data_IF_248874529954
#
_entry.id   IF_248874529954
#
_cell.length_a   1.000
_cell.length_b   1.000
_cell.length_c   1.000
_cell.angle_alpha   90.00
_cell.angle_beta   90.00
_cell.angle_gamma   90.00
#
_symmetry.space_group_name_H-M   'P 1'
#
loop_
_entity.id
_entity.type
_entity.pdbx_description
1 polymer ?
#
# COMPACT_ATOMS: atom_id res chain seq x y z
N UNK A 1 115.76 77.26 58.94
CA UNK A 1 114.98 78.62 58.87
C UNK A 1 113.33 78.51 59.19
N UNK A 2 112.60 78.58 59.65
CA UNK A 2 112.54 78.84 61.30
C UNK A 2 111.45 78.96 61.49
N UNK A 3 110.63 77.98 62.88
CA UNK A 3 109.93 78.48 63.90
C UNK A 3 108.75 79.39 63.91
N UNK A 4 108.20 80.04 62.83
CA UNK A 4 106.97 80.62 62.52
C UNK A 4 105.96 80.09 62.02
N UNK A 5 105.83 78.65 61.80
CA UNK A 5 105.15 77.63 61.23
C UNK A 5 103.73 77.17 61.50
N UNK A 6 103.89 77.21 63.00
CA UNK A 6 102.96 76.73 63.83
C UNK A 6 101.94 77.34 64.03
N UNK A 7 101.63 78.83 64.49
CA UNK A 7 100.72 79.75 64.85
C UNK A 7 99.28 80.08 63.93
N UNK A 8 99.63 80.15 62.26
CA UNK A 8 99.01 80.75 62.12
C UNK A 8 97.31 79.35 61.33
N UNK A 9 98.12 78.52 61.07
CA UNK A 9 96.93 77.34 60.62
C UNK A 9 96.36 77.04 61.58
N UNK A 10 96.45 77.08 63.18
CA UNK A 10 95.74 76.58 63.70
C UNK A 10 94.42 77.96 64.19
N UNK A 11 94.81 78.98 63.83
CA UNK A 11 93.91 80.11 63.84
C UNK A 11 92.51 80.24 62.40
N UNK A 12 93.10 79.23 61.37
CA UNK A 12 92.40 79.55 60.31
C UNK A 12 91.65 78.21 60.10
N UNK A 13 91.72 77.08 60.94
CA UNK A 13 91.30 76.07 61.08
C UNK A 13 89.58 76.09 62.01
N UNK A 14 90.27 77.52 63.20
CA UNK A 14 89.00 77.40 63.96
C UNK A 14 87.66 78.38 63.87
N UNK A 15 88.37 79.41 62.73
CA UNK A 15 87.66 80.72 61.98
C UNK A 15 86.65 79.70 60.61
N UNK A 16 87.13 78.98 60.33
CA UNK A 16 86.76 78.62 58.65
C UNK A 16 85.56 76.85 59.11
N UNK A 17 85.93 76.52 60.58
CA UNK A 17 84.64 75.44 60.69
C UNK A 17 82.95 75.90 60.90
N UNK A 18 83.22 77.17 61.33
CA UNK A 18 81.59 77.67 61.91
C UNK A 18 81.16 78.28 60.62
N UNK A 19 82.34 78.98 60.13
CA UNK A 19 81.89 79.71 58.58
C UNK A 19 81.34 78.62 57.41
N UNK A 20 82.23 77.38 57.38
CA UNK A 20 81.39 76.50 56.66
C UNK A 20 80.54 75.98 57.39
N UNK A 21 79.90 75.73 58.15
CA UNK A 21 78.78 75.11 58.76
C UNK A 21 77.51 76.37 58.58
N UNK A 22 77.55 77.04 58.90
CA UNK A 22 76.82 78.55 58.65
C UNK A 22 76.65 78.61 57.09
N UNK A 23 77.87 78.20 56.73
CA UNK A 23 77.58 78.18 54.79
C UNK A 23 76.65 77.04 54.42
N UNK A 24 76.98 75.62 55.23
CA UNK A 24 76.27 74.53 55.11
C UNK A 24 74.77 74.65 55.66
N UNK A 25 74.54 75.28 56.39
CA UNK A 25 72.86 75.61 57.40
C UNK A 25 72.37 76.57 55.91
N UNK A 26 73.04 77.69 55.49
CA UNK A 26 72.69 78.84 54.72
C UNK A 26 72.49 78.12 53.68
N UNK A 27 72.91 77.12 52.57
CA UNK A 27 72.93 75.92 51.59
C UNK A 27 71.51 75.14 51.71
N UNK A 28 71.68 75.18 52.98
CA UNK A 28 70.51 73.54 53.23
C UNK A 28 68.88 73.65 52.97
N UNK A 29 68.65 74.77 53.28
CA UNK A 29 67.11 75.64 52.76
C UNK A 29 67.32 76.19 51.49
N UNK A 30 68.18 75.96 50.44
CA UNK A 30 68.28 76.17 49.12
C UNK A 30 68.26 74.82 48.62
N UNK A 31 69.02 73.97 49.38
CA UNK A 31 69.03 72.72 48.90
C UNK A 31 67.99 72.22 48.74
N UNK A 32 67.15 72.25 49.70
CA UNK A 32 65.73 71.37 50.12
C UNK A 32 64.74 71.75 49.52
N UNK A 33 64.82 73.12 48.77
CA UNK A 33 63.82 73.83 48.13
C UNK A 33 64.28 73.45 46.44
N UNK A 34 65.27 73.19 46.28
CA UNK A 34 65.35 72.89 44.91
C UNK A 34 65.03 71.04 45.21
N UNK A 35 65.34 70.29 45.88
CA UNK A 35 64.91 69.16 46.05
C UNK A 35 63.46 68.78 45.59
N UNK A 36 63.01 69.66 46.89
CA UNK A 36 61.14 69.68 46.55
C UNK A 36 60.45 70.28 45.52
N UNK A 37 61.34 70.75 44.65
CA UNK A 37 60.80 71.34 43.01
C UNK A 37 61.04 69.93 42.39
N UNK A 38 62.41 69.16 42.47
CA UNK A 38 62.80 68.42 41.96
C UNK A 38 61.63 67.38 41.97
N UNK A 39 61.43 67.22 43.42
CA UNK A 39 60.53 65.36 43.70
C UNK A 39 58.80 65.94 43.23
N UNK A 40 58.66 66.80 43.15
CA UNK A 40 57.28 67.90 42.73
C UNK A 40 57.14 67.99 41.39
N UNK A 41 58.19 68.03 40.54
CA UNK A 41 58.41 67.84 39.09
C UNK A 41 58.25 67.28 38.64
N UNK A 42 58.93 65.27 39.80
CA UNK A 42 58.51 64.08 39.28
C UNK A 42 57.36 63.47 39.99
N UNK A 43 56.35 64.21 40.54
CA UNK A 43 55.63 63.92 41.30
C UNK A 43 54.16 64.31 40.04
N UNK A 44 54.74 65.36 39.79
CA UNK A 44 53.60 66.04 38.47
C UNK A 44 53.58 64.93 37.43
N UNK A 45 54.86 64.36 36.86
CA UNK A 45 55.19 63.56 35.90
C UNK A 45 55.15 62.38 36.05
N UNK A 46 54.94 61.64 37.21
CA UNK A 46 54.41 60.84 37.57
C UNK A 46 52.70 60.48 37.28
N UNK A 47 52.28 61.76 38.17
CA UNK A 47 50.61 61.64 37.90
C UNK A 47 50.44 61.87 36.43
N UNK A 48 50.75 62.56 35.57
CA UNK A 48 50.56 62.75 34.24
C UNK A 48 50.35 61.28 33.57
N UNK A 49 51.45 61.12 33.80
CA UNK A 49 51.42 59.22 33.47
C UNK A 49 50.49 58.33 33.70
N UNK A 50 50.25 58.17 35.75
CA UNK A 50 49.16 57.76 35.68
C UNK A 50 47.95 58.54 35.09
N UNK A 51 47.47 59.28 35.11
CA UNK A 51 46.40 60.03 34.51
C UNK A 51 46.59 58.99 32.42
N UNK A 52 47.38 59.45 32.20
CA UNK A 52 47.39 58.75 30.63
C UNK A 52 47.44 57.36 30.67
N UNK A 53 48.48 56.71 31.82
CA UNK A 53 48.25 54.87 31.93
C UNK A 53 46.86 54.54 31.99
N UNK A 54 45.92 55.48 32.91
CA UNK A 54 44.44 54.89 33.54
C UNK A 54 43.38 55.41 32.20
N UNK A 55 43.43 56.52 31.90
CA UNK A 55 42.92 56.63 30.19
C UNK A 55 43.17 55.76 29.27
N UNK A 56 44.37 55.51 29.03
CA UNK A 56 44.81 54.38 28.05
C UNK A 56 43.87 53.10 28.60
N UNK A 57 43.90 52.66 29.61
CA UNK A 57 43.18 51.04 30.10
C UNK A 57 41.93 51.38 29.98
N UNK A 58 41.29 52.79 30.04
CA UNK A 58 39.86 52.90 30.44
C UNK A 58 39.29 52.59 28.83
N UNK A 59 40.01 53.13 27.86
CA UNK A 59 39.93 53.24 26.22
C UNK A 59 39.93 51.60 26.14
N UNK A 60 41.11 51.19 26.10
CA UNK A 60 40.81 49.96 26.04
C UNK A 60 40.26 48.88 26.52
N UNK A 61 39.41 49.64 27.76
CA UNK A 61 38.32 48.27 28.41
C UNK A 61 37.17 48.26 27.14
N UNK A 62 36.87 49.69 27.56
CA UNK A 62 35.73 50.22 26.77
C UNK A 62 35.77 49.73 25.04
N UNK A 63 36.46 49.90 24.18
CA UNK A 63 36.75 48.89 23.26
C UNK A 63 36.65 47.84 22.84
N UNK A 64 37.37 46.97 24.28
CA UNK A 64 37.21 45.42 24.85
C UNK A 64 35.95 44.91 24.61
N UNK A 65 35.10 45.98 25.54
CA UNK A 65 33.83 44.84 26.19
C UNK A 65 32.63 45.84 24.78
N UNK A 66 32.96 46.49 24.12
CA UNK A 66 31.80 47.21 22.65
C UNK A 66 32.42 45.68 21.73
N UNK A 67 33.60 45.40 21.48
CA UNK A 67 33.84 43.99 21.00
C UNK A 67 33.27 43.26 21.01
N UNK A 68 33.29 42.83 22.36
CA UNK A 68 32.94 41.61 22.91
C UNK A 68 31.09 41.53 22.85
N UNK A 69 30.83 42.81 22.95
CA UNK A 69 29.29 42.80 22.80
C UNK A 69 28.53 42.85 21.50
N UNK A 70 30.05 43.30 20.81
CA UNK A 70 29.49 42.63 19.29
C UNK A 70 29.02 41.38 18.74
N UNK A 71 30.20 40.93 19.35
CA UNK A 71 30.60 39.39 18.77
C UNK A 71 29.41 38.91 19.54
N UNK A 72 28.93 39.19 20.95
CA UNK A 72 28.03 38.19 21.48
C UNK A 72 26.61 38.81 20.41
N UNK A 73 25.93 39.74 20.06
CA UNK A 73 25.26 40.01 19.20
C UNK A 73 25.06 39.21 17.66
N UNK A 74 26.39 39.12 17.47
CA UNK A 74 26.58 38.66 16.13
C UNK A 74 26.71 37.11 16.16
N UNK A 75 26.77 36.47 17.46
CA UNK A 75 26.67 34.87 17.78
C UNK A 75 25.22 34.56 17.78
N UNK A 76 24.52 35.57 18.69
CA UNK A 76 22.68 35.64 19.07
C UNK A 76 22.29 35.50 17.68
N UNK A 77 22.76 36.94 16.44
CA UNK A 77 22.27 36.56 15.08
C UNK A 77 22.35 35.28 14.21
N UNK A 78 23.85 34.44 14.77
CA UNK A 78 23.99 33.33 13.90
C UNK A 78 22.99 32.39 14.44
N UNK A 79 22.74 32.15 15.57
CA UNK A 79 22.35 31.21 16.65
C UNK A 79 20.46 30.65 15.88
N UNK A 80 20.07 32.20 15.86
CA UNK A 80 18.45 32.80 15.48
C UNK A 80 18.73 32.19 14.14
N UNK A 81 19.74 32.75 13.13
CA UNK A 81 19.62 32.43 11.82
C UNK A 81 19.54 30.58 11.65
N UNK A 82 20.37 29.64 12.07
CA UNK A 82 20.66 28.86 12.01
C UNK A 82 18.84 27.81 12.88
N UNK A 83 18.49 28.45 13.24
CA UNK A 83 17.10 27.94 13.78
C UNK A 83 15.86 28.21 12.91
N UNK A 84 16.16 29.69 12.39
CA UNK A 84 15.16 29.76 11.56
C UNK A 84 15.28 28.78 10.30
N UNK A 85 16.67 28.73 9.41
CA UNK A 85 17.33 27.97 8.51
C UNK A 85 16.39 26.10 8.75
N UNK A 86 16.76 26.00 10.32
CA UNK A 86 16.54 24.35 10.09
C UNK A 86 14.79 24.20 9.88
N UNK A 87 13.90 25.25 10.63
CA UNK A 87 12.41 25.41 10.92
C UNK A 87 12.17 25.69 9.67
N UNK A 88 12.68 25.94 8.49
CA UNK A 88 12.06 26.31 7.04
C UNK A 88 12.47 24.96 6.56
N UNK A 89 13.46 24.22 6.40
CA UNK A 89 13.97 23.00 6.17
C UNK A 89 12.73 21.66 6.83
N UNK A 90 12.63 21.70 8.18
CA UNK A 90 11.35 20.67 8.48
C UNK A 90 10.25 20.90 8.13
N UNK A 91 9.60 22.29 7.54
CA UNK A 91 8.10 22.50 7.05
C UNK A 91 8.11 22.55 5.80
N UNK A 92 9.45 22.19 5.08
CA UNK A 92 9.59 22.17 3.36
C UNK A 92 9.75 20.53 3.39
N UNK A 93 10.24 19.74 4.50
CA UNK A 93 10.56 18.32 4.47
C UNK A 93 8.56 17.76 4.56
N UNK A 94 8.17 18.48 5.46
CA UNK A 94 6.84 18.23 6.21
C UNK A 94 5.61 18.19 5.27
N UNK A 95 6.12 19.16 4.39
CA UNK A 95 4.62 19.66 2.75
C UNK A 95 5.08 18.43 2.24
N UNK A 96 6.36 18.04 1.70
CA UNK A 96 6.78 17.28 1.18
C UNK A 96 6.30 15.99 1.22
N UNK A 97 6.52 15.71 2.42
CA UNK A 97 5.56 14.26 2.82
C UNK A 97 4.61 14.46 2.57
N UNK A 98 3.39 15.77 3.32
CA UNK A 98 2.03 15.62 3.09
C UNK A 98 1.71 15.34 1.40
N UNK A 99 2.20 16.16 0.31
CA UNK A 99 2.38 15.84 -0.67
C UNK A 99 2.39 14.72 -1.02
N UNK A 100 3.78 14.25 -1.11
CA UNK A 100 4.10 12.22 -1.42
C UNK A 100 2.78 12.10 -0.94
N UNK A 101 2.31 11.76 0.65
CA UNK A 101 0.91 10.91 1.01
C UNK A 101 -0.24 11.46 0.23
N UNK A 102 -0.35 12.62 -0.57
CA UNK A 102 -1.41 12.83 -1.08
C UNK A 102 -1.27 11.89 -2.51
N UNK A 103 -0.30 11.82 -3.10
CA UNK A 103 0.06 11.33 -4.63
C UNK A 103 0.07 10.08 -4.36
N UNK A 104 0.16 9.43 -3.05
CA UNK A 104 0.26 7.88 -3.03
C UNK A 104 -1.07 7.20 -2.97
N UNK A 105 -2.27 8.26 -2.19
CA UNK A 105 -3.80 7.93 -2.33
C UNK A 105 -4.30 8.02 -3.38
N UNK A 106 -4.20 9.07 -3.93
CA UNK A 106 -4.55 9.32 -5.48
C UNK A 106 -4.12 8.28 -6.30
N UNK A 107 -3.19 7.88 -6.47
CA UNK A 107 -2.70 6.70 -7.04
C UNK A 107 -3.29 5.16 -6.86
N UNK A 108 -3.07 4.93 -5.18
CA UNK A 108 -4.00 3.82 -5.02
C UNK A 108 -5.38 3.75 -5.20
N UNK A 109 -6.07 5.13 -5.14
CA UNK A 109 -7.51 5.29 -5.66
C UNK A 109 -7.58 5.16 -7.11
N UNK A 110 -6.83 5.26 -7.84
CA UNK A 110 -7.02 5.63 -9.38
C UNK A 110 -6.27 3.92 -10.12
N UNK A 111 -5.70 2.89 -9.17
CA UNK A 111 -5.69 1.77 -9.21
C UNK A 111 -6.78 1.02 -9.28
N UNK A 112 -7.55 1.52 -8.06
CA UNK A 112 -8.60 0.83 -7.33
C UNK A 112 -9.77 0.83 -8.38
N UNK A 113 -10.07 2.10 -9.10
CA UNK A 113 -10.78 2.41 -9.94
C UNK A 113 -10.71 1.74 -11.18
N UNK A 114 -10.00 1.53 -11.51
CA UNK A 114 -9.22 0.77 -12.65
C UNK A 114 -9.13 -0.78 -12.67
N UNK A 115 -9.25 -1.05 -11.52
CA UNK A 115 -9.80 -2.69 -10.69
C UNK A 115 -11.15 -2.60 -10.69
N UNK A 116 -11.80 -1.98 -9.95
CA UNK A 116 -13.12 -2.08 -9.98
C UNK A 116 -14.02 -1.57 -10.97
N UNK A 117 -13.39 -0.91 -11.74
CA UNK A 117 -13.78 -0.82 -13.35
C UNK A 117 -14.03 -2.12 -14.43
N UNK A 118 -12.60 -2.99 -14.07
CA UNK A 118 -12.16 -3.88 -14.67
C UNK A 118 -13.52 -5.08 -14.30
N UNK A 119 -13.68 -5.15 -12.90
CA UNK A 119 -14.43 -6.07 -12.43
C UNK A 119 -16.06 -5.72 -12.77
N UNK A 120 -16.49 -4.79 -13.04
CA UNK A 120 -17.75 -4.62 -13.15
C UNK A 120 -17.94 -4.65 -15.07
N UNK A 121 -16.80 -4.53 -15.19
CA UNK A 121 -17.41 -4.97 -17.10
C UNK A 121 -17.26 -6.84 -17.29
N UNK A 122 -16.61 -6.88 -16.22
CA UNK A 122 -16.19 -8.67 -15.81
C UNK A 122 -17.32 -9.42 -15.68
N UNK A 123 -17.85 -8.50 -14.56
CA UNK A 123 -19.47 -9.16 -13.85
C UNK A 123 -20.46 -8.68 -15.38
N UNK A 124 -20.50 -7.54 -15.85
CA UNK A 124 -21.50 -7.29 -16.87
C UNK A 124 -21.71 -8.76 -18.08
N UNK A 125 -20.11 -8.79 -18.67
CA UNK A 125 -20.00 -9.52 -19.56
C UNK A 125 -20.41 -11.37 -19.25
N UNK A 126 -20.34 -11.71 -17.94
CA UNK A 126 -20.56 -12.89 -17.56
C UNK A 126 -21.99 -13.29 -17.05
N UNK A 127 -22.86 -12.29 -16.62
CA UNK A 127 -24.25 -12.00 -16.30
C UNK A 127 -25.07 -12.47 -17.63
N UNK A 128 -24.35 -11.49 -18.34
CA UNK A 128 -25.00 -12.18 -20.32
C UNK A 128 -24.62 -13.47 -20.50
N UNK A 129 -23.30 -13.73 -20.19
CA UNK A 129 -23.07 -15.38 -20.68
C UNK A 129 -23.85 -16.13 -19.92
N UNK A 130 -24.14 -15.93 -18.63
CA UNK A 130 -24.94 -17.02 -18.15
C UNK A 130 -26.31 -17.13 -18.49
N UNK A 131 -26.83 -16.05 -19.21
CA UNK A 131 -28.47 -15.77 -19.28
C UNK A 131 -28.40 -16.35 -20.55
N UNK A 132 -27.23 -16.02 -21.38
CA UNK A 132 -27.24 -17.02 -23.27
C UNK A 132 -27.54 -18.79 -22.76
N UNK A 133 -26.69 -18.96 -21.73
CA UNK A 133 -26.13 -20.33 -21.49
C UNK A 133 -27.46 -21.00 -21.33
N UNK A 134 -28.01 -20.04 -20.17
CA UNK A 134 -29.32 -20.69 -19.12
C UNK A 134 -30.36 -20.27 -20.81
N UNK A 135 -30.90 -19.96 -21.27
CA UNK A 135 -31.96 -19.46 -22.48
C UNK A 135 -31.41 -20.95 -23.43
N UNK A 136 -29.78 -21.01 -23.74
CA UNK A 136 -30.05 -21.70 -24.85
C UNK A 136 -29.85 -23.71 -24.05
N UNK A 137 -29.61 -23.58 -22.92
CA UNK A 137 -30.47 -24.67 -22.07
C UNK A 137 -31.49 -25.04 -22.26
N UNK A 138 -32.72 -24.15 -21.49
CA UNK A 138 -33.57 -24.14 -22.02
C UNK A 138 -33.92 -24.55 -23.48
N UNK A 139 -33.83 -24.09 -24.07
CA UNK A 139 -34.21 -23.98 -25.57
C UNK A 139 -34.06 -25.66 -26.55
N UNK A 140 -32.85 -25.91 -25.91
CA UNK A 140 -32.23 -27.62 -25.71
C UNK A 140 -33.03 -28.73 -25.34
N UNK A 141 -33.45 -28.24 -24.14
CA UNK A 141 -34.29 -28.98 -23.07
C UNK A 141 -35.76 -29.07 -23.98
N UNK A 142 -36.14 -27.82 -24.62
CA UNK A 142 -37.42 -28.20 -24.87
C UNK A 142 -37.40 -28.72 -26.35
N UNK A 143 -36.22 -28.44 -27.01
CA UNK A 143 -36.05 -29.22 -29.01
C UNK A 143 -35.73 -30.77 -28.18
N UNK A 144 -35.06 -31.17 -27.23
CA UNK A 144 -35.18 -32.67 -27.12
C UNK A 144 -36.43 -33.35 -26.51
N UNK A 145 -37.15 -32.58 -25.83
CA UNK A 145 -38.18 -33.27 -25.17
C UNK A 145 -39.47 -33.43 -26.47
N UNK A 146 -39.31 -32.00 -27.39
CA UNK A 146 -40.09 -32.27 -28.35
C UNK A 146 -39.61 -33.50 -30.07
N UNK A 147 -38.10 -33.86 -29.99
CA UNK A 147 -37.42 -34.38 -30.75
C UNK A 147 -37.92 -36.04 -30.28
N UNK A 148 -37.79 -35.85 -28.69
CA UNK A 148 -38.43 -37.22 -28.04
C UNK A 148 -39.66 -37.96 -28.44
N UNK A 149 -40.78 -37.05 -28.07
CA UNK A 149 -42.51 -37.09 -28.46
C UNK A 149 -42.34 -37.56 -29.93
N UNK A 150 -41.74 -36.88 -30.92
CA UNK A 150 -41.72 -36.77 -32.60
C UNK A 150 -41.40 -38.75 -32.76
N UNK A 151 -40.31 -38.87 -32.06
CA UNK A 151 -39.22 -40.04 -32.12
C UNK A 151 -40.67 -41.49 -31.64
N UNK A 152 -40.83 -40.92 -30.35
CA UNK A 152 -42.08 -42.19 -29.99
C UNK A 152 -43.21 -42.74 -30.85
N UNK A 153 -43.97 -41.26 -31.64
CA UNK A 153 -44.75 -41.17 -32.41
C UNK A 153 -44.65 -41.66 -33.91
N UNK A 154 -43.66 -41.27 -34.26
CA UNK A 154 -43.30 -41.98 -35.55
C UNK A 154 -43.22 -43.79 -35.60
N UNK A 155 -42.01 -43.60 -34.15
CA UNK A 155 -41.99 -45.18 -33.82
C UNK A 155 -43.40 -46.28 -33.90
N UNK A 156 -44.11 -45.42 -32.88
CA UNK A 156 -45.20 -46.57 -33.00
C UNK A 156 -46.21 -46.03 -34.25
N UNK A 157 -46.35 -45.36 -35.03
CA UNK A 157 -46.69 -45.62 -36.26
C UNK A 157 -46.01 -46.61 -37.19
N UNK A 158 -44.52 -46.68 -37.29
CA UNK A 158 -43.87 -47.79 -37.69
C UNK A 158 -44.63 -48.88 -37.63
N UNK A 159 -44.55 -48.99 -36.22
CA UNK A 159 -45.11 -50.29 -35.54
C UNK A 159 -46.08 -50.95 -35.74
N UNK A 160 -46.93 -50.08 -36.01
CA UNK A 160 -48.73 -50.19 -36.22
C UNK A 160 -48.86 -50.90 -37.50
N UNK A 161 -48.25 -50.39 -38.60
CA UNK A 161 -47.73 -50.32 -39.70
C UNK A 161 -47.01 -52.27 -40.02
N UNK A 162 -46.27 -52.38 -39.72
CA UNK A 162 -45.47 -53.32 -39.00
C UNK A 162 -46.34 -54.62 -38.76
N UNK A 163 -47.03 -54.36 -37.70
CA UNK A 163 -48.48 -55.38 -37.48
C UNK A 163 -49.53 -55.35 -38.55
N UNK A 164 -49.91 -54.70 -39.26
CA UNK A 164 -50.96 -54.04 -40.49
C UNK A 164 -50.42 -55.38 -41.43
N UNK A 165 -49.30 -54.97 -41.73
CA UNK A 165 -48.16 -55.64 -42.57
C UNK A 165 -48.25 -57.18 -42.33
N UNK A 166 -47.44 -57.72 -41.43
CA UNK A 166 -47.70 -59.00 -40.46
C UNK A 166 -49.12 -59.90 -40.78
N UNK A 167 -50.30 -58.79 -40.45
CA UNK A 167 -51.85 -59.14 -40.39
C UNK A 167 -52.29 -59.74 -41.62
N UNK A 168 -51.91 -58.91 -42.69
CA UNK A 168 -52.07 -58.74 -44.48
C UNK A 168 -51.37 -60.18 -44.74
N UNK A 169 -50.12 -60.56 -44.34
CA UNK A 169 -49.38 -61.57 -44.60
C UNK A 169 -50.15 -63.14 -43.81
N UNK A 170 -50.07 -62.62 -42.82
CA UNK A 170 -50.73 -63.60 -41.92
C UNK A 170 -52.00 -64.78 -42.71
N UNK A 171 -52.97 -63.01 -42.92
CA UNK A 171 -54.46 -63.81 -43.78
C UNK A 171 -54.34 -64.18 -45.03
N UNK A 172 -53.01 -63.58 -45.97
CA UNK A 172 -52.80 -64.48 -47.32
C UNK A 172 -52.00 -65.82 -46.81
N UNK A 173 -51.45 -65.97 -45.95
CA UNK A 173 -50.55 -67.48 -45.53
C UNK A 173 -52.41 -68.41 -45.51
N UNK A 174 -52.48 -67.78 -44.86
CA UNK A 174 -54.35 -68.58 -44.30
C UNK A 174 -54.92 -69.00 -45.30
N UNK A 175 -55.07 -68.23 -46.02
CA UNK A 175 -55.63 -68.65 -47.09
C UNK A 175 -55.10 -69.47 -48.53
N UNK A 176 -53.93 -69.33 -48.91
CA UNK A 176 -53.28 -70.27 -49.41
C UNK A 176 -53.17 -71.38 -48.66
N UNK A 177 -52.79 -71.59 -47.30
CA UNK A 177 -52.75 -73.03 -46.57
C UNK A 177 -54.09 -73.93 -47.11
N UNK A 178 -55.43 -73.15 -46.70
CA UNK A 178 -56.67 -73.34 -47.14
C UNK A 178 -56.69 -73.83 -49.19
N UNK A 179 -55.94 -73.10 -50.03
CA UNK A 179 -56.29 -73.50 -50.96
C UNK A 179 -55.44 -74.82 -51.74
N UNK A 180 -54.13 -74.52 -50.48
CA UNK A 180 -53.44 -76.04 -51.03
C UNK A 180 -53.12 -77.21 -50.44
N UNK A 181 -53.58 -77.38 -49.06
CA UNK A 181 -54.02 -78.27 -48.24
C UNK A 181 -54.89 -78.64 -48.05
N UNK A 182 -56.17 -78.07 -48.28
CA UNK A 182 -57.70 -78.31 -48.31
C UNK A 182 -57.80 -79.94 -47.31
N UNK A 183 -57.87 -80.04 -48.40
CA UNK A 183 -57.54 -82.15 -48.33
C UNK A 183 -56.99 -82.89 -46.83
N UNK A 184 -55.86 -82.37 -46.55
CA UNK A 184 -55.34 -82.59 -45.28
C UNK A 184 -54.84 -82.20 -44.07
N UNK A 185 -56.37 -82.39 -43.33
CA UNK A 185 -56.71 -81.76 -41.87
C UNK A 185 -55.59 -81.49 -41.49
N UNK A 186 -54.57 -82.42 -41.32
CA UNK A 186 -53.51 -82.25 -40.26
C UNK A 186 -52.23 -81.48 -40.54
N UNK A 187 -52.22 -81.57 -42.12
CA UNK A 187 -50.96 -80.54 -42.45
C UNK A 187 -51.67 -79.14 -41.90
N UNK A 188 -52.97 -78.66 -42.58
CA UNK A 188 -53.65 -77.42 -42.19
C UNK A 188 -53.61 -76.94 -41.04
N UNK A 189 -53.63 -77.85 -39.88
CA UNK A 189 -53.50 -77.57 -38.16
C UNK A 189 -52.27 -77.12 -37.88
N UNK A 190 -51.38 -77.77 -38.61
CA UNK A 190 -50.12 -77.71 -38.00
C UNK A 190 -49.25 -76.27 -38.72
N UNK A 191 -50.10 -75.73 -40.15
CA UNK A 191 -49.21 -74.43 -40.45
C UNK A 191 -49.80 -73.60 -40.31
N UNK A 192 -51.35 -73.77 -39.99
CA UNK A 192 -52.19 -72.66 -39.02
C UNK A 192 -51.67 -72.16 -38.11
N UNK A 193 -51.31 -72.95 -36.88
CA UNK A 193 -50.67 -72.76 -35.71
C UNK A 193 -48.76 -72.34 -35.79
N UNK A 194 -48.52 -72.15 -36.97
CA UNK A 194 -46.95 -71.97 -37.80
C UNK A 194 -47.29 -70.46 -37.89
N UNK A 195 -48.43 -70.00 -38.51
CA UNK A 195 -48.80 -68.31 -39.08
C UNK A 195 -49.29 -68.16 -37.53
N UNK A 196 -50.08 -68.70 -36.59
CA UNK A 196 -50.38 -68.13 -35.32
C UNK A 196 -49.37 -67.80 -34.63
N UNK A 197 -48.27 -68.43 -34.58
CA UNK A 197 -46.69 -68.48 -33.89
C UNK A 197 -45.83 -66.91 -34.30
N UNK A 198 -45.79 -66.85 -35.31
CA UNK A 198 -45.11 -65.98 -36.14
C UNK A 198 -45.86 -64.79 -36.11
N UNK A 199 -47.35 -64.62 -36.00
CA UNK A 199 -48.20 -63.69 -36.26
C UNK A 199 -48.01 -62.91 -34.30
N UNK A 200 -48.01 -63.78 -33.37
CA UNK A 200 -47.48 -63.56 -31.81
C UNK A 200 -46.31 -63.23 -31.60
N UNK A 201 -45.14 -63.60 -32.26
CA UNK A 201 -43.83 -63.14 -32.08
C UNK A 201 -43.99 -61.90 -32.59
N UNK A 202 -44.37 -61.49 -33.59
CA UNK A 202 -44.63 -59.87 -33.77
C UNK A 202 -45.43 -59.04 -33.45
N UNK A 203 -46.52 -59.42 -32.89
CA UNK A 203 -46.83 -58.36 -32.16
C UNK A 203 -46.34 -58.38 -30.91
N UNK A 204 -45.62 -59.38 -29.97
CA UNK A 204 -44.63 -59.18 -28.82
C UNK A 204 -43.70 -58.64 -28.77
N UNK A 205 -42.77 -59.29 -29.93
CA UNK A 205 -41.37 -58.06 -30.09
C UNK A 205 -42.13 -56.62 -30.38
N UNK A 206 -43.08 -56.23 -31.36
CA UNK A 206 -43.55 -54.76 -31.66
C UNK A 206 -44.12 -54.04 -29.99
N UNK A 207 -44.93 -54.74 -29.05
CA UNK A 207 -44.65 -54.49 -27.75
C UNK A 207 -43.78 -54.34 -27.05
N UNK A 208 -42.80 -55.46 -26.76
CA UNK A 208 -41.72 -55.28 -26.21
C UNK A 208 -41.06 -54.01 -26.65
N UNK A 209 -40.75 -53.53 -27.91
CA UNK A 209 -40.32 -52.73 -28.32
C UNK A 209 -40.58 -51.00 -27.63
N UNK A 210 -41.61 -51.18 -27.72
CA UNK A 210 -42.42 -50.29 -27.45
C UNK A 210 -42.14 -49.69 -25.95
N UNK A 211 -42.06 -50.68 -25.09
CA UNK A 211 -42.14 -50.81 -23.68
C UNK A 211 -40.44 -50.17 -23.22
N UNK A 212 -39.48 -50.63 -24.14
CA UNK A 212 -38.72 -50.32 -23.75
C UNK A 212 -37.72 -48.84 -24.40
N UNK A 213 -38.81 -48.57 -25.65
CA UNK A 213 -38.71 -46.82 -25.77
C UNK A 213 -39.12 -46.17 -24.76
N UNK A 214 -40.55 -46.65 -24.02
CA UNK A 214 -40.78 -45.74 -23.25
C UNK A 214 -39.47 -45.69 -22.14
N UNK A 215 -39.16 -46.64 -21.57
CA UNK A 215 -38.41 -46.64 -20.53
C UNK A 215 -36.51 -45.26 -20.83
N UNK A 216 -36.49 -45.73 -22.46
CA UNK A 216 -35.36 -45.14 -22.66
C UNK A 216 -36.18 -43.77 -22.91
N UNK A 217 -36.78 -43.41 -22.93
CA UNK A 217 -37.37 -41.59 -22.86
C UNK A 217 -37.57 -40.99 -21.61
N UNK A 218 -38.24 -42.20 -20.70
CA UNK A 218 -38.06 -41.45 -19.31
C UNK A 218 -36.81 -41.39 -19.01
N UNK A 219 -36.11 -42.50 -19.17
CA UNK A 219 -34.22 -42.48 -18.65
C UNK A 219 -33.80 -40.88 -19.53
N UNK A 220 -33.98 -40.89 -20.07
CA UNK A 220 -33.73 -38.98 -21.59
C UNK A 220 -34.05 -38.14 -20.94
N UNK A 221 -35.57 -38.25 -20.63
CA UNK A 221 -36.02 -37.09 -19.94
C UNK A 221 -35.06 -36.82 -18.20
N UNK A 222 -34.99 -38.07 -17.56
CA UNK A 222 -34.30 -37.86 -16.44
C UNK A 222 -32.74 -37.35 -16.03
N UNK A 223 -32.27 -37.74 -17.83
CA UNK A 223 -30.96 -37.16 -17.63
C UNK A 223 -30.57 -35.68 -18.36
N UNK A 224 -31.52 -34.98 -18.62
CA UNK A 224 -31.85 -33.99 -19.25
C UNK A 224 -32.37 -32.91 -18.35
N UNK A 225 -33.08 -33.21 -17.13
CA UNK A 225 -33.42 -32.80 -15.80
C UNK A 225 -32.39 -33.04 -15.16
N UNK A 226 -31.23 -33.50 -15.23
CA UNK A 226 -29.82 -33.96 -14.21
C UNK A 226 -29.17 -32.79 -14.97
N UNK A 227 -29.23 -32.85 -16.19
CA UNK A 227 -27.86 -31.96 -16.97
C UNK A 227 -28.67 -30.25 -16.80
N UNK A 228 -29.90 -30.09 -16.65
CA UNK A 228 -30.57 -28.64 -16.58
C UNK A 228 -30.33 -28.18 -15.06
N UNK A 229 -30.58 -29.31 -14.26
CA UNK A 229 -29.93 -28.88 -12.47
C UNK A 229 -28.84 -28.97 -12.68
N UNK A 230 -27.47 -29.40 -12.65
CA UNK A 230 -26.55 -29.51 -12.60
C UNK A 230 -25.88 -27.80 -13.50
N UNK A 231 -26.43 -27.85 -14.42
CA UNK A 231 -26.42 -26.82 -15.07
C UNK A 231 -26.67 -24.97 -14.25
N UNK A 232 -27.63 -25.40 -13.35
CA UNK A 232 -28.58 -24.52 -12.65
C UNK A 232 -27.72 -24.28 -11.27
N UNK A 233 -26.93 -25.32 -10.84
CA UNK A 233 -25.71 -25.42 -9.21
C UNK A 233 -25.01 -24.39 -10.31
N UNK A 234 -24.39 -24.77 -11.21
CA UNK A 234 -23.31 -23.90 -12.12
C UNK A 234 -23.00 -22.64 -11.75
N UNK A 235 -24.23 -22.67 -12.38
CA UNK A 235 -24.61 -20.94 -11.97
C UNK A 235 -24.90 -20.09 -10.90
N UNK A 236 -25.58 -20.62 -10.08
CA UNK A 236 -25.72 -20.62 -9.05
C UNK A 236 -24.62 -20.65 -7.81
N UNK A 237 -23.86 -21.93 -8.20
CA UNK A 237 -22.67 -21.84 -6.90
C UNK A 237 -21.59 -20.64 -7.60
N UNK A 238 -21.26 -20.13 -8.60
CA UNK A 238 -20.49 -19.40 -9.43
C UNK A 238 -21.14 -18.07 -9.05
N UNK A 239 -22.26 -18.01 -9.08
CA UNK A 239 -22.75 -16.57 -8.44
C UNK A 239 -22.46 -16.57 -6.78
N UNK A 240 -22.86 -17.63 -6.07
CA UNK A 240 -22.68 -17.24 -4.51
C UNK A 240 -20.82 -17.05 -4.82
N UNK A 241 -19.95 -17.62 -5.15
CA UNK A 241 -18.94 -16.99 -5.26
C UNK A 241 -17.98 -15.63 -4.75
N UNK A 242 -18.79 -14.97 -5.97
CA UNK A 242 -18.54 -13.78 -6.34
C UNK A 242 -19.44 -12.57 -5.07
N UNK A 243 -20.06 -12.79 -4.31
CA UNK A 243 -21.16 -12.86 -3.24
C UNK A 243 -19.65 -12.58 -1.97
N UNK A 244 -18.64 -13.62 -1.97
CA UNK A 244 -17.97 -13.59 -0.82
C UNK A 244 -16.66 -12.68 -1.34
N UNK A 245 -16.60 -12.42 -2.70
CA UNK A 245 -14.99 -11.31 -2.91
C UNK A 245 -15.61 -10.01 -2.70
N UNK A 246 -16.83 -9.95 -2.81
CA UNK A 246 -17.34 -8.61 -2.47
C UNK A 246 -17.04 -7.99 -0.98
N UNK A 247 -17.23 -9.05 -0.04
CA UNK A 247 -16.92 -9.31 1.32
C UNK A 247 -15.91 -9.36 2.03
N UNK A 248 -14.40 -10.06 1.06
CA UNK A 248 -13.02 -9.77 1.65
C UNK A 248 -12.60 -8.66 1.11
N UNK A 249 -12.73 -8.05 -0.13
CA UNK A 249 -12.11 -7.23 -0.45
C UNK A 249 -12.39 -5.86 0.62
N UNK A 250 -13.17 -5.71 1.04
CA UNK A 250 -13.79 -4.64 2.28
C UNK A 250 -12.86 -4.53 3.53
N UNK A 251 -12.41 -5.97 3.73
CA UNK A 251 -11.49 -6.53 5.03
C UNK A 251 -10.42 -5.92 5.09
N UNK A 252 -9.91 -4.96 3.85
CA UNK A 252 -8.29 -5.07 4.41
C UNK A 252 -8.21 -3.41 4.39
N UNK A 253 -9.48 -2.54 4.39
CA UNK A 253 -9.54 -1.05 5.48
C UNK A 253 -9.12 -1.68 6.97
N UNK A 254 -8.84 -1.96 7.27
CA UNK A 254 -8.02 -1.75 8.45
C UNK A 254 -6.51 -1.24 9.11
N UNK A 255 -6.36 -0.37 8.27
CA UNK A 255 -4.53 0.04 8.15
C UNK A 255 -4.04 0.80 9.28
N UNK A 256 -4.90 0.45 10.39
CA UNK A 256 -4.55 0.67 12.12
C UNK A 256 -3.21 -0.16 12.55
N UNK A 257 -3.24 -1.36 12.16
CA UNK A 257 -1.82 -1.73 13.11
C UNK A 257 -0.55 -2.01 12.44
N UNK A 258 -0.11 -1.11 11.50
CA UNK A 258 1.19 -0.68 10.51
C UNK A 258 1.46 0.76 11.33
N UNK A 259 0.95 1.47 12.13
CA UNK A 259 1.22 2.44 12.38
C UNK A 259 2.02 2.37 13.47
N UNK A 260 1.38 1.52 14.41
CA UNK A 260 2.06 0.87 15.68
C UNK A 260 3.27 0.42 15.67
N UNK A 261 4.16 -0.27 14.89
CA UNK A 261 5.08 -0.79 14.95
C UNK A 261 6.31 -0.17 14.19
N UNK A 262 5.80 0.89 14.01
CA UNK A 262 6.61 2.26 13.33
C UNK A 262 6.90 3.34 14.60
N UNK A 263 6.16 3.34 15.30
CA UNK A 263 6.44 4.17 16.03
C UNK A 263 7.16 3.47 17.62
N UNK A 264 7.40 2.11 17.61
CA UNK A 264 7.48 1.12 18.94
C UNK A 264 9.58 0.80 18.79
N UNK A 265 9.88 1.10 17.42
CA UNK A 265 11.21 0.93 17.11
C UNK A 265 12.36 2.43 17.15
N UNK A 266 11.81 3.37 17.41
CA UNK A 266 12.31 4.48 17.92
C UNK A 266 12.41 5.23 19.45
N UNK A 267 12.27 4.51 20.56
CA UNK A 267 13.07 4.86 21.78
C UNK A 267 13.96 3.46 22.16
#
# INVERSE_FOLDING_TARGET
>A
MGIFSQIGSALLNCISKPVDALCEWAKEPLKDREYRREEASKESEHKRNMDVLTAKKRVEHELRMSELNAEYELREKEKTLEVDLEVRRVREIEKAVAEIQEWRKSQELERMERTTAAIARYKEQLTKLNIEVINSIGNMQLDLKERAQKFVYEKAVQYKRLQDEATEEAMNDLIRIEEKFGDNERAKDILIRAVDTKMGNVIDTSTRFLEELNRDIVSLNQSIDRLTNQGQKFIESHLERFHIVDATSSLYITGDEKERLLLKNIN
#
